data_IF_125698375433
#
_entry.id   IF_125698375433
#
_cell.length_a   1.000
_cell.length_b   1.000
_cell.length_c   1.000
_cell.angle_alpha   90.00
_cell.angle_beta   90.00
_cell.angle_gamma   90.00
#
_symmetry.space_group_name_H-M   'P 1'
#
loop_
_entity.id
_entity.type
_entity.pdbx_description
1 polymer ?
#
# COMPACT_ATOMS: atom_id res chain seq x y z
N UNK A 1 -29.12 -13.99 21.21
CA UNK A 1 -29.23 -13.97 19.54
C UNK A 1 -27.94 -14.17 18.99
N UNK A 2 -27.59 -15.41 18.18
CA UNK A 2 -26.77 -15.73 17.86
C UNK A 2 -25.72 -14.75 16.69
N UNK A 3 -24.75 -14.34 16.99
CA UNK A 3 -23.55 -13.31 16.70
C UNK A 3 -23.67 -14.24 14.74
N UNK A 4 -23.97 -14.14 13.46
CA UNK A 4 -23.80 -14.43 13.08
C UNK A 4 -22.13 -14.65 12.20
N UNK A 5 -21.79 -15.71 12.17
CA UNK A 5 -20.44 -15.69 11.70
C UNK A 5 -19.84 -15.51 10.61
N UNK A 6 -19.58 -13.73 10.19
CA UNK A 6 -19.14 -13.46 8.87
C UNK A 6 -18.15 -13.99 8.42
N UNK A 7 -18.05 -14.63 7.21
CA UNK A 7 -17.29 -15.59 6.77
C UNK A 7 -16.08 -14.36 5.93
N UNK A 8 -15.35 -14.58 6.02
CA UNK A 8 -14.27 -13.44 5.73
C UNK A 8 -14.58 -13.10 4.14
N UNK A 9 -14.96 -11.71 3.42
CA UNK A 9 -14.12 -11.89 2.10
C UNK A 9 -13.22 -11.02 1.53
N UNK A 10 -12.04 -11.24 1.34
CA UNK A 10 -11.12 -10.48 1.00
C UNK A 10 -11.59 -9.54 0.09
N UNK A 11 -12.21 -9.90 -1.07
CA UNK A 11 -12.24 -8.92 -2.13
C UNK A 11 -12.83 -7.30 -1.62
N UNK A 12 -14.05 -7.78 -0.85
CA UNK A 12 -14.72 -6.83 0.67
C UNK A 12 -13.80 -6.01 0.88
N UNK A 13 -13.24 -6.48 1.72
CA UNK A 13 -12.00 -5.61 2.44
C UNK A 13 -11.10 -5.45 1.87
N UNK A 14 -10.50 -5.80 0.50
CA UNK A 14 -9.74 -5.29 0.14
C UNK A 14 -9.56 -3.64 -1.05
N UNK A 15 -10.93 -4.08 -1.50
CA UNK A 15 -11.42 -3.07 -2.06
C UNK A 15 -12.23 -1.96 -1.33
N UNK A 16 -12.72 -2.12 -0.23
CA UNK A 16 -12.83 -1.00 0.43
C UNK A 16 -11.99 -0.44 1.19
N UNK A 17 -10.70 -1.05 1.40
CA UNK A 17 -9.38 -0.22 1.84
C UNK A 17 -9.15 0.53 0.60
N UNK A 18 -8.79 -0.10 -0.28
CA UNK A 18 -8.23 1.10 -1.97
C UNK A 18 -8.97 2.23 -2.34
N UNK A 19 -10.43 2.16 -1.51
CA UNK A 19 -11.22 2.98 -2.25
C UNK A 19 -11.05 3.87 -1.08
N UNK A 20 -11.06 3.61 0.50
CA UNK A 20 -10.45 4.19 1.37
C UNK A 20 -9.16 5.46 1.15
N UNK A 21 -8.35 4.68 0.47
CA UNK A 21 -6.64 5.43 0.56
C UNK A 21 -6.82 6.50 -0.47
N UNK A 22 -7.52 5.64 -1.81
CA UNK A 22 -7.88 7.17 -2.71
C UNK A 22 -8.70 8.23 -2.45
N UNK A 23 -9.61 7.87 -1.97
CA UNK A 23 -10.78 9.04 -1.32
C UNK A 23 -9.90 9.95 -0.37
N UNK A 24 -8.72 9.69 0.23
CA UNK A 24 -8.14 9.90 1.40
C UNK A 24 -6.61 10.73 1.01
N UNK A 25 -6.70 10.09 -0.27
CA UNK A 25 -5.33 10.67 -0.81
C UNK A 25 -3.88 10.04 0.16
N UNK A 26 -4.34 9.08 0.95
CA UNK A 26 -3.67 8.62 2.27
C UNK A 26 -2.24 9.08 2.36
N UNK A 27 -1.54 8.08 1.16
CA UNK A 27 0.01 8.33 0.43
C UNK A 27 0.39 9.39 0.03
N UNK A 28 -0.03 10.13 -0.65
CA UNK A 28 -0.34 11.48 -0.84
C UNK A 28 1.15 12.62 0.66
N UNK A 29 2.24 12.87 -0.39
CA UNK A 29 3.30 13.23 0.96
C UNK A 29 3.69 14.88 0.04
N UNK A 30 3.84 15.72 0.73
CA UNK A 30 4.58 16.85 0.06
C UNK A 30 6.19 17.40 1.50
N UNK A 31 6.85 18.61 0.97
CA UNK A 31 8.17 18.50 1.53
C UNK A 31 7.52 19.00 3.09
N UNK A 32 8.13 18.80 4.19
CA UNK A 32 8.03 18.73 5.18
C UNK A 32 9.33 19.26 5.88
N UNK A 33 10.21 20.34 6.21
CA UNK A 33 11.22 20.54 6.71
C UNK A 33 11.44 19.63 7.91
N UNK A 34 9.71 19.64 8.75
CA UNK A 34 10.29 19.28 10.56
C UNK A 34 9.99 17.63 10.91
N UNK A 35 9.77 16.99 9.60
CA UNK A 35 9.71 15.99 9.30
C UNK A 35 11.16 14.92 8.80
N UNK A 36 11.28 13.64 9.57
CA UNK A 36 12.47 13.00 9.14
C UNK A 36 12.14 12.45 7.53
N UNK A 37 12.49 12.79 6.57
CA UNK A 37 12.34 12.55 5.20
C UNK A 37 12.90 11.18 5.24
N UNK A 38 12.02 10.32 4.29
CA UNK A 38 12.56 8.66 3.85
C UNK A 38 11.77 8.95 2.68
N UNK A 39 13.22 8.47 1.49
CA UNK A 39 12.50 8.05 0.04
C UNK A 39 12.72 6.23 -0.18
N UNK A 40 11.50 5.75 -0.38
CA UNK A 40 11.51 4.36 -1.18
C UNK A 40 11.60 4.13 -2.32
N UNK A 41 12.49 3.79 -3.12
CA UNK A 41 12.61 3.85 -4.53
C UNK A 41 12.86 2.48 -5.36
N UNK A 42 11.40 1.18 -5.62
CA UNK A 42 11.54 0.45 -6.47
C UNK A 42 11.60 0.72 -7.88
N UNK A 43 12.13 -0.24 -8.54
CA UNK A 43 12.88 0.00 -10.18
C UNK A 43 11.22 0.06 -10.58
N UNK A 44 10.88 0.98 -11.57
CA UNK A 44 9.93 0.71 -12.13
C UNK A 44 10.35 0.10 -13.59
N UNK A 45 8.77 -0.47 -13.80
CA UNK A 45 8.54 -1.71 -14.61
C UNK A 45 8.92 -1.26 -16.19
N UNK A 46 9.36 -2.23 -17.14
CA UNK A 46 9.30 -1.89 -18.72
C UNK A 46 7.21 -2.05 -19.15
N UNK A 47 7.06 -1.93 -20.04
CA UNK A 47 5.35 -1.84 -20.41
C UNK A 47 5.79 -3.13 -21.01
N UNK A 48 6.17 -4.09 -21.12
CA UNK A 48 6.54 -5.33 -21.53
C UNK A 48 5.46 -6.16 -21.68
N UNK A 49 4.28 -6.12 -21.16
CA UNK A 49 3.28 -7.12 -20.38
C UNK A 49 2.61 -7.07 -19.50
N UNK A 50 1.70 -7.84 -18.94
CA UNK A 50 1.32 -7.71 -17.22
C UNK A 50 2.34 -8.14 -16.27
N UNK A 51 2.26 -7.27 -15.20
CA UNK A 51 3.06 -7.70 -13.88
C UNK A 51 3.34 -9.35 -13.26
N UNK A 52 4.38 -9.53 -13.68
CA UNK A 52 4.49 -11.23 -12.99
C UNK A 52 4.93 -11.55 -11.49
N UNK A 53 4.77 -12.13 -10.66
CA UNK A 53 5.32 -12.73 -9.24
C UNK A 53 6.82 -11.81 -8.81
N UNK A 54 7.43 -12.09 -9.92
CA UNK A 54 8.54 -11.09 -9.83
C UNK A 54 8.60 -9.50 -9.95
N UNK A 55 7.70 -9.28 -10.04
CA UNK A 55 7.06 -7.24 -9.81
C UNK A 55 6.37 -7.47 -8.77
N UNK A 56 5.70 -8.32 -8.30
CA UNK A 56 5.21 -8.06 -7.49
C UNK A 56 6.04 -8.68 -6.00
N UNK A 57 7.25 -9.48 -5.95
CA UNK A 57 8.05 -9.33 -4.67
C UNK A 57 8.81 -8.01 -4.44
N UNK A 58 9.00 -6.96 -5.81
CA UNK A 58 9.81 -5.88 -5.86
C UNK A 58 9.05 -5.10 -4.90
N UNK A 59 7.67 -4.90 -5.55
CA UNK A 59 7.22 -3.77 -5.04
C UNK A 59 6.59 -4.16 -3.67
N UNK A 60 6.43 -4.83 -3.27
CA UNK A 60 5.69 -5.14 -1.78
C UNK A 60 6.62 -5.40 -0.74
N UNK A 61 7.92 -5.74 -1.04
CA UNK A 61 9.06 -5.07 -0.13
C UNK A 61 9.30 -3.76 -0.09
N UNK A 62 9.24 -3.11 -1.19
CA UNK A 62 9.49 -1.20 -1.11
C UNK A 62 8.09 -1.19 -0.31
N UNK A 63 7.15 -1.19 -0.43
CA UNK A 63 5.73 -0.98 0.09
C UNK A 63 5.93 -1.72 1.75
N UNK A 64 5.87 -2.86 2.18
CA UNK A 64 6.21 -2.85 3.24
C UNK A 64 7.56 -2.01 4.61
N UNK A 65 8.51 -1.45 3.72
CA UNK A 65 9.21 -0.79 4.45
C UNK A 65 8.71 0.79 4.04
N UNK A 66 7.80 1.20 3.16
CA UNK A 66 7.45 2.95 2.85
C UNK A 66 6.78 2.75 4.45
N UNK A 67 5.47 1.89 4.67
CA UNK A 67 4.77 1.86 5.58
C UNK A 67 4.84 1.99 6.86
N UNK A 68 6.30 0.87 6.88
CA UNK A 68 6.71 0.85 7.94
C UNK A 68 7.76 1.82 8.74
N UNK A 69 8.27 3.26 8.23
CA UNK A 69 8.64 3.87 8.26
C UNK A 69 8.16 5.20 8.42
N UNK A 70 6.80 4.80 7.38
CA UNK A 70 5.35 5.93 7.81
C UNK A 70 5.45 5.98 9.25
N UNK A 71 5.21 4.77 9.87
CA UNK A 71 4.43 4.77 11.01
C UNK A 71 5.58 5.25 12.15
N UNK A 72 6.95 4.94 11.80
CA UNK A 72 7.77 5.84 12.73
C UNK A 72 7.95 7.13 12.91
N UNK A 73 7.06 7.91 11.98
CA UNK A 73 7.09 9.25 12.58
C UNK A 73 7.23 9.83 11.23
#
# INVERSE_FOLDING_TARGET
>A
MPKANKVYSHKDVEKEAQEFWEKNQVFSVTEDPNKEKFYCLSMFPYPSGSAHMGHVRNYTLGDAISRFQRLLG
#
